data_IF_880458736853
#
_entry.id   IF_880458736853
#
_cell.length_a   1.000
_cell.length_b   1.000
_cell.length_c   1.000
_cell.angle_alpha   90.00
_cell.angle_beta   90.00
_cell.angle_gamma   90.00
#
_symmetry.space_group_name_H-M   'P 1'
#
loop_
_entity.id
_entity.type
_entity.pdbx_description
1 polymer ?
#
# COMPACT_ATOMS: atom_id res chain seq x y z
N UNK A 1 18.50 18.00 -4.64
CA UNK A 1 17.20 17.65 -5.35
C UNK A 1 17.68 16.60 -6.33
N UNK A 2 17.18 15.60 -6.65
CA UNK A 2 17.12 14.28 -7.34
C UNK A 2 16.31 14.35 -8.27
N UNK A 3 15.99 14.78 -9.58
CA UNK A 3 15.29 14.70 -10.79
C UNK A 3 15.24 13.42 -11.54
N UNK A 4 14.66 13.27 -12.62
CA UNK A 4 14.96 12.17 -13.65
C UNK A 4 13.81 12.79 -14.62
N UNK A 5 14.76 12.73 -15.94
CA UNK A 5 14.02 12.40 -17.29
C UNK A 5 12.91 11.44 -17.59
N UNK A 6 11.67 11.48 -18.61
CA UNK A 6 10.77 10.71 -18.99
C UNK A 6 11.56 10.52 -20.39
N UNK A 7 12.11 9.31 -20.65
CA UNK A 7 12.36 8.74 -22.38
C UNK A 7 11.56 9.14 -22.82
N UNK A 8 12.24 9.04 -24.61
CA UNK A 8 10.96 9.23 -25.30
C UNK A 8 9.80 7.68 -25.80
N UNK A 9 10.54 6.70 -24.77
CA UNK A 9 9.57 5.21 -24.01
C UNK A 9 8.57 5.46 -23.38
N UNK A 10 8.53 6.98 -22.39
CA UNK A 10 7.60 6.87 -21.32
C UNK A 10 7.95 6.33 -19.84
N UNK A 11 9.39 5.59 -20.42
CA UNK A 11 10.37 5.37 -18.96
C UNK A 11 10.72 6.64 -18.01
N UNK A 12 10.89 6.31 -17.10
CA UNK A 12 11.57 7.14 -15.94
C UNK A 12 12.25 6.50 -15.21
N UNK A 13 13.72 6.81 -14.65
CA UNK A 13 14.30 5.97 -14.40
C UNK A 13 14.71 6.39 -12.77
N UNK A 14 14.43 5.59 -11.58
CA UNK A 14 14.60 5.83 -10.39
C UNK A 14 16.16 6.31 -10.09
N UNK A 15 16.96 7.32 -9.58
CA UNK A 15 18.30 7.44 -9.36
C UNK A 15 18.46 6.84 -8.04
N UNK A 16 19.81 6.46 -8.46
CA UNK A 16 20.66 5.35 -7.59
C UNK A 16 20.01 5.61 -5.55
N UNK A 17 20.45 6.60 -5.51
CA UNK A 17 20.18 7.36 -3.95
C UNK A 17 18.90 7.01 -3.97
N UNK A 18 17.76 7.26 -4.62
CA UNK A 18 16.46 7.23 -4.15
C UNK A 18 15.98 5.61 -4.17
N UNK A 19 16.49 4.82 -4.73
CA UNK A 19 16.45 2.82 -4.70
C UNK A 19 16.45 2.66 -3.65
N UNK A 20 17.94 3.02 -3.19
CA UNK A 20 18.87 2.55 -2.00
C UNK A 20 17.87 3.06 -0.66
N UNK A 21 17.26 4.42 -0.66
CA UNK A 21 16.25 4.33 0.30
C UNK A 21 14.87 3.84 0.47
N UNK A 22 14.31 3.88 -0.68
CA UNK A 22 13.49 3.25 -0.87
C UNK A 22 13.45 1.12 -0.73
N UNK A 23 14.33 0.73 -0.63
CA UNK A 23 15.37 -0.69 -0.68
C UNK A 23 14.57 -1.60 -1.72
N UNK A 24 14.97 -0.87 -3.46
CA UNK A 24 13.97 -0.90 -4.47
C UNK A 24 15.65 -2.00 -4.97
N UNK A 25 15.14 -2.85 -5.83
CA UNK A 25 15.90 -3.74 -6.40
C UNK A 25 15.09 -4.28 -7.50
N UNK A 26 16.51 -5.01 -8.66
CA UNK A 26 15.15 -5.04 -9.80
C UNK A 26 14.54 -5.86 -9.70
N UNK A 27 13.46 -6.11 -10.56
CA UNK A 27 12.41 -6.93 -10.19
C UNK A 27 11.15 -6.39 -9.34
N UNK A 28 11.33 -5.57 -8.71
CA UNK A 28 10.62 -4.30 -7.59
C UNK A 28 9.87 -3.93 -8.26
N UNK A 29 8.06 -4.43 -7.76
CA UNK A 29 6.55 -3.68 -8.10
C UNK A 29 6.66 -2.72 -7.20
N UNK A 30 6.63 -1.76 -8.02
CA UNK A 30 6.00 0.10 -7.26
C UNK A 30 4.69 -0.15 -7.74
N UNK A 31 3.82 0.80 -6.46
CA UNK A 31 2.71 1.43 -6.66
C UNK A 31 2.75 2.96 -6.84
N UNK A 32 1.84 3.55 -7.54
CA UNK A 32 1.31 4.47 -7.31
C UNK A 32 0.21 5.09 -6.96
N UNK A 33 0.13 5.75 -5.70
CA UNK A 33 -0.78 6.45 -5.22
C UNK A 33 -1.03 7.92 -5.09
N UNK A 34 -2.10 8.10 -5.61
CA UNK A 34 -2.60 9.63 -5.67
C UNK A 34 -3.08 10.51 -4.37
N UNK A 35 -2.08 11.18 -4.09
CA UNK A 35 -2.64 12.20 -2.67
C UNK A 35 -3.37 13.03 -3.21
N UNK A 36 -5.32 13.42 -2.75
CA UNK A 36 -5.84 14.50 -2.91
C UNK A 36 -5.13 15.53 -2.19
N UNK A 37 -4.86 15.30 -0.84
CA UNK A 37 -4.94 16.29 0.09
C UNK A 37 -3.50 17.42 -0.21
N UNK A 38 -2.06 16.59 -0.47
CA UNK A 38 -1.21 17.36 -1.23
C UNK A 38 -1.10 17.57 -3.07
N UNK A 39 -2.17 16.61 -3.60
CA UNK A 39 -1.96 16.59 -5.39
C UNK A 39 -0.54 16.12 -5.70
N UNK A 40 -0.31 15.30 -4.89
CA UNK A 40 1.16 14.80 -5.56
C UNK A 40 0.43 13.14 -5.81
N UNK A 41 1.39 12.89 -6.72
CA UNK A 41 1.64 10.89 -6.91
C UNK A 41 2.76 10.77 -5.66
N UNK A 42 2.37 9.88 -5.39
CA UNK A 42 3.36 8.81 -3.76
C UNK A 42 3.58 7.78 -4.93
N UNK A 43 5.18 6.87 -4.64
CA UNK A 43 5.31 6.06 -5.07
C UNK A 43 5.84 4.90 -3.79
N UNK A 44 5.21 4.01 -3.64
CA UNK A 44 5.33 2.99 -2.63
C UNK A 44 6.39 1.58 -3.10
N UNK A 45 7.13 1.41 -2.34
CA UNK A 45 8.12 0.02 -2.78
C UNK A 45 6.78 -1.44 -2.40
N UNK A 46 6.22 -1.82 -3.46
CA UNK A 46 5.28 -2.99 -3.44
C UNK A 46 6.17 -4.45 -3.04
N UNK A 47 7.16 -4.54 -2.45
CA UNK A 47 7.96 -5.70 -2.35
C UNK A 47 8.17 -6.47 -1.45
N UNK A 48 7.11 -6.14 -0.28
CA UNK A 48 6.12 -7.23 0.23
C UNK A 48 5.72 -8.44 0.11
N UNK A 49 6.17 -9.74 0.61
CA UNK A 49 4.88 -10.86 0.25
C UNK A 49 4.13 -11.09 1.33
N UNK A 50 2.98 -11.52 0.53
CA UNK A 50 1.29 -11.71 1.50
C UNK A 50 2.27 -12.82 2.29
N UNK A 51 2.84 -13.46 2.53
CA UNK A 51 3.37 -14.56 2.80
C UNK A 51 4.13 -14.13 3.86
N UNK A 52 5.33 -13.42 4.50
CA UNK A 52 5.79 -12.92 5.39
C UNK A 52 4.87 -12.05 6.31
N UNK A 53 3.30 -11.93 5.94
CA UNK A 53 2.42 -10.93 7.07
C UNK A 53 1.87 -12.16 7.22
N UNK A 54 2.12 -13.36 7.09
CA UNK A 54 1.48 -14.54 8.08
C UNK A 54 1.96 -14.89 9.24
N UNK A 55 0.71 -14.58 10.55
CA UNK A 55 1.67 -15.06 11.49
C UNK A 55 2.05 -12.84 12.13
N UNK A 56 1.75 -12.24 12.16
CA UNK A 56 2.59 -11.14 12.54
C UNK A 56 1.27 -11.06 13.67
N UNK A 57 -0.12 -10.72 13.53
CA UNK A 57 -1.17 -10.35 14.08
C UNK A 57 -1.28 -11.90 15.54
N UNK A 58 -0.96 -11.75 16.36
CA UNK A 58 -1.99 -12.91 17.29
C UNK A 58 -3.03 -13.03 17.62
N UNK A 59 -3.42 -13.97 17.46
CA UNK A 59 -4.78 -15.01 17.76
C UNK A 59 -5.89 -13.81 19.01
N UNK A 60 -6.78 -13.82 19.15
CA UNK A 60 -7.43 -13.02 19.54
C UNK A 60 -7.66 -14.18 20.42
N UNK A 61 -7.80 -13.67 22.28
CA UNK A 61 -8.32 -15.06 22.92
C UNK A 61 -9.27 -15.51 23.24
N UNK A 62 -10.71 -14.38 22.42
CA UNK A 62 -11.63 -14.33 22.14
C UNK A 62 -12.45 -14.52 20.21
N UNK A 63 -13.07 -14.81 20.37
CA UNK A 63 -13.82 -14.65 18.95
C UNK A 63 -14.37 -13.54 18.70
N UNK A 64 -13.81 -12.21 17.69
CA UNK A 64 -14.75 -11.31 17.43
C UNK A 64 -15.76 -11.53 16.33
N UNK A 65 -16.88 -11.05 16.79
CA UNK A 65 -18.01 -10.51 15.32
C UNK A 65 -17.60 -9.78 13.82
N UNK A 66 -17.85 -9.73 12.66
CA UNK A 66 -17.60 -8.99 12.15
C UNK A 66 -18.67 -7.65 12.35
N UNK A 67 -19.42 -7.91 12.80
CA UNK A 67 -20.41 -6.56 13.45
C UNK A 67 -19.69 -6.13 14.53
N UNK A 68 -18.91 -6.15 15.26
CA UNK A 68 -18.04 -5.69 16.18
C UNK A 68 -16.57 -5.35 15.63
N UNK A 69 -16.14 -5.98 14.53
CA UNK A 69 -15.25 -5.48 14.18
C UNK A 69 -15.53 -4.43 13.00
N UNK A 70 -16.45 -4.05 12.20
CA UNK A 70 -17.47 -2.95 11.70
C UNK A 70 -17.24 -1.38 12.71
N UNK A 71 -18.00 -1.76 13.82
CA UNK A 71 -17.99 -1.01 14.77
C UNK A 71 -16.83 -0.28 15.23
N UNK A 72 -15.73 -0.82 15.86
CA UNK A 72 -14.54 -0.71 16.28
C UNK A 72 -13.94 0.05 14.89
N UNK A 73 -13.81 -0.15 13.70
CA UNK A 73 -13.47 0.42 12.48
C UNK A 73 -13.85 2.00 12.36
N UNK A 74 -15.39 1.75 12.43
CA UNK A 74 -15.76 3.01 12.29
C UNK A 74 -15.81 4.24 13.40
N UNK A 75 -15.57 3.72 14.84
CA UNK A 75 -15.74 4.25 16.23
C UNK A 75 -13.55 5.02 16.23
N UNK A 76 -12.71 3.92 15.25
CA UNK A 76 -11.51 4.78 15.29
C UNK A 76 -11.17 5.40 14.10
N UNK A 77 -12.44 5.87 13.49
CA UNK A 77 -12.27 7.52 12.42
C UNK A 77 -11.55 6.63 11.35
N UNK A 78 -11.87 5.74 10.99
CA UNK A 78 -11.28 5.52 9.47
C UNK A 78 -12.90 4.70 8.86
N UNK A 79 -13.40 5.47 8.08
CA UNK A 79 -14.40 4.83 7.29
C UNK A 79 -13.50 4.01 6.20
N UNK A 80 -14.75 3.07 6.39
CA UNK A 80 -14.29 2.15 5.03
C UNK A 80 -14.61 2.58 4.07
N UNK A 81 -13.96 3.31 3.05
CA UNK A 81 -13.91 3.93 2.23
C UNK A 81 -14.00 2.94 1.03
N UNK A 82 -14.87 3.09 -0.34
CA UNK A 82 -14.60 1.92 -1.26
C UNK A 82 -13.11 2.00 -1.88
N UNK A 83 -12.22 3.15 -1.50
CA UNK A 83 -10.99 3.51 -2.22
C UNK A 83 -9.85 2.57 -1.74
N UNK A 84 -9.80 2.29 -0.72
CA UNK A 84 -8.81 1.68 -0.27
C UNK A 84 -8.31 -0.11 -0.72
N UNK A 85 -8.68 0.00 -2.11
CA UNK A 85 -8.75 -1.57 -2.76
C UNK A 85 -8.63 -2.49 -2.05
N UNK A 86 -9.87 -2.66 -1.06
CA UNK A 86 -10.62 -3.56 -0.59
C UNK A 86 -11.88 -3.97 -1.59
N UNK A 87 -11.85 -3.94 -2.76
CA UNK A 87 -13.11 -4.04 -3.62
C UNK A 87 -13.14 -5.44 -3.61
N UNK A 88 -14.39 -5.69 -2.98
CA UNK A 88 -15.20 -7.22 -2.68
C UNK A 88 -14.29 -8.52 -2.69
N UNK A 89 -13.76 -8.75 -1.43
CA UNK A 89 -13.71 -10.38 -1.25
C UNK A 89 -15.09 -10.79 -0.86
N UNK A 90 -15.92 -10.62 -1.49
CA UNK A 90 -17.18 -11.30 -1.97
C UNK A 90 -16.07 -13.04 -2.58
N UNK A 91 -16.20 -13.92 -1.46
CA UNK A 91 -16.16 -15.60 -1.71
C UNK A 91 -17.36 -15.64 -3.11
N UNK A 92 -16.90 -16.94 -3.47
CA UNK A 92 -17.87 -17.15 -4.73
C UNK A 92 -19.34 -17.80 -3.88
#
# INVERSE_FOLDING_TARGET
>A
MTAATITSKGRVTIPVDVRNQLGLESGDRIEFSFNEATGRYEIYPATGSLASLKGVVKKPEKPVSIEDMSRAIVEQGRPLDDRTGYARITKP
#
